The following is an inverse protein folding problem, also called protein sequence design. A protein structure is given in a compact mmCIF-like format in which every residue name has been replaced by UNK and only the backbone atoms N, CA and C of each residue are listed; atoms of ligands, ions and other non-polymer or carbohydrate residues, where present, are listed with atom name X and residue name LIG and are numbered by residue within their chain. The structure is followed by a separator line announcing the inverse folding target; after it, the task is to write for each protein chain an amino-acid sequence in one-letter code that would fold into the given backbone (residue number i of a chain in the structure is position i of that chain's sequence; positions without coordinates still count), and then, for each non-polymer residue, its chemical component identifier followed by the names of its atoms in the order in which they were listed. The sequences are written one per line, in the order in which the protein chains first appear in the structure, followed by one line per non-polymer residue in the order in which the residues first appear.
data_IF_090985896681
#
_entry.id   IF_090985896681
#
_cell.length_a   1.000
_cell.length_b   1.000
_cell.length_c   1.000
_cell.angle_alpha   90.00
_cell.angle_beta   90.00
_cell.angle_gamma   90.00
#
_symmetry.space_group_name_H-M   'P 1'
#
loop_
_entity.id
_entity.type
_entity.pdbx_description
1 polymer ?
#
# COMPACT_ATOMS: atom_id res chain seq x y z
N UNK A 1 -34.15 2.96 -6.26
CA UNK A 1 -33.42 4.28 -6.36
C UNK A 1 -31.77 4.06 -6.50
N UNK A 2 -31.60 4.33 -7.63
CA UNK A 2 -30.07 3.93 -8.77
C UNK A 2 -29.77 5.21 -8.32
N UNK A 3 -28.89 5.20 -7.40
CA UNK A 3 -27.44 6.29 -6.99
C UNK A 3 -26.52 6.19 -7.71
N UNK A 4 -26.63 6.31 -8.99
CA UNK A 4 -25.60 6.27 -10.05
C UNK A 4 -25.03 7.76 -9.83
N UNK A 5 -24.39 8.35 -8.78
CA UNK A 5 -23.40 9.30 -9.08
C UNK A 5 -21.91 9.38 -9.47
N UNK A 6 -22.41 10.00 -10.66
CA UNK A 6 -21.48 10.76 -11.26
C UNK A 6 -19.73 10.86 -11.25
N UNK A 7 -19.38 10.50 -12.09
CA UNK A 7 -17.67 11.14 -12.86
C UNK A 7 -16.79 11.91 -12.14
N UNK A 8 -15.92 11.67 -11.20
CA UNK A 8 -14.74 12.47 -11.01
C UNK A 8 -13.44 11.48 -11.92
N UNK A 9 -12.81 11.62 -12.87
CA UNK A 9 -11.81 11.11 -13.66
C UNK A 9 -11.11 11.77 -12.99
N UNK A 10 -10.59 12.13 -11.57
CA UNK A 10 -9.13 12.49 -11.51
C UNK A 10 -8.65 11.78 -11.35
N UNK A 11 -7.92 11.08 -13.54
CA UNK A 11 -6.45 11.25 -12.84
C UNK A 11 -5.70 11.91 -11.57
N UNK A 12 -5.59 12.02 -9.90
CA UNK A 12 -4.36 11.45 -9.57
C UNK A 12 -3.36 11.28 -10.47
N UNK A 13 -2.28 11.79 -10.86
CA UNK A 13 -1.13 11.14 -11.02
C UNK A 13 -0.17 10.11 -9.82
N UNK A 14 0.56 9.27 -10.37
CA UNK A 14 0.68 8.16 -9.90
C UNK A 14 1.68 8.19 -8.78
N UNK A 15 2.55 9.66 -8.62
CA UNK A 15 3.78 9.85 -8.03
C UNK A 15 3.30 9.96 -6.38
N UNK A 16 2.18 9.96 -5.73
CA UNK A 16 1.80 10.56 -4.54
C UNK A 16 0.90 9.12 -3.98
N UNK A 17 2.08 8.37 -3.80
CA UNK A 17 1.78 6.78 -3.45
C UNK A 17 1.44 7.20 -1.60
N UNK A 18 2.14 7.95 -1.24
CA UNK A 18 1.74 8.05 0.22
C UNK A 18 0.14 8.58 0.82
N UNK A 19 -0.02 9.44 -0.03
CA UNK A 19 -1.49 10.39 -0.30
C UNK A 19 -2.89 9.45 -0.34
N UNK A 20 -2.58 7.82 -0.68
CA UNK A 20 -3.69 7.40 -2.07
C UNK A 20 -3.38 6.03 -1.77
N UNK A 21 -2.16 5.83 -1.00
CA UNK A 21 -2.92 4.21 -0.76
C UNK A 21 -2.66 3.89 0.90
N UNK A 22 -3.19 3.01 1.36
CA UNK A 22 -3.60 2.56 2.57
C UNK A 22 -2.71 1.33 2.92
N UNK A 23 -2.08 1.18 3.85
CA UNK A 23 -1.33 0.47 4.47
C UNK A 23 -2.07 -1.26 4.58
N UNK A 24 -1.65 -1.91 3.71
CA UNK A 24 -2.31 -3.37 4.01
C UNK A 24 -2.00 -4.23 5.65
N UNK A 25 -1.17 -3.47 6.39
CA UNK A 25 -0.93 -3.86 7.25
C UNK A 25 -1.54 -3.64 8.62
N UNK A 26 -2.05 -2.48 8.50
CA UNK A 26 -2.89 -1.43 9.59
C UNK A 26 -4.03 -0.83 9.19
N UNK A 27 -4.20 -1.25 8.07
CA UNK A 27 -5.32 -0.31 7.37
C UNK A 27 -5.30 1.29 7.26
N UNK A 28 -4.67 1.87 7.67
CA UNK A 28 -4.48 3.25 7.51
C UNK A 28 -3.40 3.94 6.53
N UNK A 29 -4.23 4.98 5.75
CA UNK A 29 -3.68 5.57 4.94
C UNK A 29 -1.42 5.74 5.46
N UNK A 30 -0.76 5.71 4.39
CA UNK A 30 0.50 5.70 4.41
C UNK A 30 1.48 7.12 4.95
N UNK A 31 0.55 8.38 4.26
CA UNK A 31 0.76 9.42 4.19
C UNK A 31 0.28 9.68 6.27
N UNK A 32 0.09 9.21 6.50
CA UNK A 32 -0.62 9.38 8.31
C UNK A 32 -0.33 8.21 9.22
N UNK A 33 0.27 8.90 10.27
CA UNK A 33 0.85 8.06 11.58
C UNK A 33 2.81 7.12 11.06
N UNK A 34 3.01 6.89 12.17
CA UNK A 34 4.68 5.98 11.58
C UNK A 34 4.22 4.42 11.60
N UNK A 35 4.63 3.86 10.17
CA UNK A 35 4.57 2.43 9.85
C UNK A 35 6.10 1.74 10.43
N UNK A 36 6.68 2.11 11.18
CA UNK A 36 8.05 1.78 11.19
C UNK A 36 7.56 0.14 11.58
N UNK A 37 6.51 -0.47 12.65
CA UNK A 37 5.58 -1.65 12.70
C UNK A 37 5.51 -2.25 11.67
N UNK A 38 4.62 -1.45 10.67
CA UNK A 38 4.33 -2.19 9.49
C UNK A 38 5.73 -2.91 8.72
N UNK A 39 6.47 -1.90 8.42
CA UNK A 39 7.49 -1.98 7.73
C UNK A 39 8.44 -3.22 7.44
N UNK A 40 8.76 -3.08 9.83
CA UNK A 40 9.22 -4.41 10.19
C UNK A 40 8.62 -5.52 9.98
N UNK A 41 7.19 -6.02 10.17
CA UNK A 41 6.42 -7.17 9.79
C UNK A 41 6.62 -7.71 7.99
N UNK A 42 6.49 -6.64 7.55
CA UNK A 42 6.72 -6.62 6.01
C UNK A 42 7.88 -7.54 5.78
N UNK A 43 9.28 -6.55 6.08
CA UNK A 43 10.30 -7.54 6.13
C UNK A 43 10.81 -8.81 7.31
N UNK A 44 10.09 -9.10 7.59
CA UNK A 44 9.95 -10.63 8.58
C UNK A 44 8.55 -11.44 7.26
N UNK A 45 7.80 -10.77 7.55
CA UNK A 45 7.44 -11.85 5.72
C UNK A 45 8.13 -12.10 4.99
N UNK A 46 8.54 -11.05 4.30
CA UNK A 46 9.86 -10.99 2.91
C UNK A 46 11.02 -11.96 3.30
N UNK A 47 11.53 -12.25 4.31
CA UNK A 47 12.60 -13.46 5.11
C UNK A 47 12.39 -14.27 4.31
N UNK A 48 11.20 -14.90 4.17
CA UNK A 48 10.98 -16.19 3.23
C UNK A 48 11.61 -16.44 2.33
N UNK A 49 11.32 -14.95 1.35
CA UNK A 49 11.82 -15.14 -0.05
C UNK A 49 13.24 -14.86 -0.31
N UNK A 50 13.57 -14.56 0.55
CA UNK A 50 15.04 -13.91 0.49
C UNK A 50 15.90 -15.01 0.59
N UNK A 51 15.35 -15.91 0.89
CA UNK A 51 16.16 -17.48 0.96
C UNK A 51 16.13 -18.19 -0.68
N UNK A 52 14.71 -17.94 -1.19
CA UNK A 52 15.09 -18.65 -2.22
C UNK A 52 15.98 -17.66 -3.28
N UNK A 53 16.93 -18.24 -3.64
CA UNK A 53 18.20 -17.76 -4.34
C UNK A 53 17.37 -17.82 -5.87
N UNK A 54 17.52 -16.87 -7.21
CA UNK A 54 17.33 -16.93 -8.45
C UNK A 54 17.77 -18.27 -8.81
N UNK A 55 16.51 -19.05 -9.68
CA UNK A 55 16.55 -19.70 -10.34
C UNK A 55 17.70 -19.07 -11.71
N UNK A 56 18.92 -19.52 -11.18
CA UNK A 56 19.68 -19.31 -12.71
C UNK A 56 19.66 -20.50 -13.60
#
# INVERSE_FOLDING_TARGET
MSNRSDRTPVRRFPWNIDYTSRCDQCGRWRAQGNHLKCSRRRQAQNAHLRRQKPKS
#
